data_IF_123520789050
#
_entry.id   IF_123520789050
#
_cell.length_a   1.000
_cell.length_b   1.000
_cell.length_c   1.000
_cell.angle_alpha   90.00
_cell.angle_beta   90.00
_cell.angle_gamma   90.00
#
_symmetry.space_group_name_H-M   'P 1'
#
loop_
_entity.id
_entity.type
_entity.pdbx_description
1 polymer ?
#
# COMPACT_ATOMS: atom_id res chain seq x y z
N UNK A 1 -53.99 -69.07 76.50
CA UNK A 1 -52.04 -68.62 76.70
C UNK A 1 -51.55 -69.89 75.79
N UNK A 2 -51.88 -70.24 75.43
CA UNK A 2 -50.94 -71.15 74.18
C UNK A 2 -50.89 -70.79 73.15
N UNK A 3 -52.48 -70.28 72.65
CA UNK A 3 -52.60 -69.25 71.42
C UNK A 3 -51.70 -68.08 70.79
N UNK A 4 -52.02 -67.46 72.72
CA UNK A 4 -51.38 -66.18 72.51
C UNK A 4 -49.14 -66.47 72.34
N UNK A 5 -49.17 -66.96 72.41
CA UNK A 5 -47.57 -67.37 73.05
C UNK A 5 -47.20 -68.02 71.62
N UNK A 6 -47.82 -68.68 70.14
CA UNK A 6 -47.80 -69.14 68.98
C UNK A 6 -47.90 -68.24 68.01
N UNK A 7 -48.49 -66.76 68.49
CA UNK A 7 -48.89 -65.50 67.51
C UNK A 7 -47.47 -64.49 68.25
N UNK A 8 -47.17 -64.79 69.21
CA UNK A 8 -45.86 -63.97 69.75
C UNK A 8 -44.63 -64.63 68.44
N UNK A 9 -44.98 -65.86 68.79
CA UNK A 9 -43.52 -66.43 68.22
C UNK A 9 -43.39 -66.18 66.65
N UNK A 10 -44.32 -66.07 65.72
CA UNK A 10 -44.65 -66.25 64.59
C UNK A 10 -44.76 -64.21 64.19
N UNK A 11 -44.82 -63.73 65.36
CA UNK A 11 -44.63 -61.93 65.26
C UNK A 11 -43.09 -61.98 64.94
N UNK A 12 -42.37 -62.34 65.95
CA UNK A 12 -41.11 -62.57 66.22
C UNK A 12 -40.43 -62.74 64.96
N UNK A 13 -40.64 -63.95 64.55
CA UNK A 13 -39.81 -64.93 63.28
C UNK A 13 -40.20 -63.54 62.03
N UNK A 14 -41.38 -63.00 61.52
CA UNK A 14 -41.65 -62.05 60.93
C UNK A 14 -40.95 -60.84 61.03
N UNK A 15 -40.80 -60.61 62.04
CA UNK A 15 -40.01 -58.99 62.52
C UNK A 15 -38.75 -59.45 61.94
N UNK A 16 -37.78 -60.38 62.90
CA UNK A 16 -36.32 -61.41 62.40
C UNK A 16 -36.44 -61.37 60.80
N UNK A 17 -37.42 -61.92 59.91
CA UNK A 17 -37.28 -61.83 58.88
C UNK A 17 -37.36 -60.82 57.67
N UNK A 18 -37.97 -59.76 58.34
CA UNK A 18 -37.97 -58.40 57.96
C UNK A 18 -36.84 -57.61 58.15
N UNK A 19 -35.86 -57.61 59.30
CA UNK A 19 -34.77 -57.28 59.72
C UNK A 19 -33.96 -57.44 59.14
N UNK A 20 -33.62 -58.93 58.79
CA UNK A 20 -32.44 -59.60 57.92
C UNK A 20 -32.81 -59.52 56.14
N UNK A 21 -33.84 -59.12 56.06
CA UNK A 21 -34.28 -58.33 54.83
C UNK A 21 -33.69 -57.07 54.43
N UNK A 22 -34.10 -56.02 55.53
CA UNK A 22 -33.20 -54.89 55.60
C UNK A 22 -31.64 -54.94 55.92
N UNK A 23 -31.40 -55.68 56.41
CA UNK A 23 -29.93 -55.85 56.39
C UNK A 23 -29.11 -56.42 55.26
N UNK A 24 -29.81 -56.88 54.44
CA UNK A 24 -29.27 -57.52 53.32
C UNK A 24 -29.85 -56.42 52.37
N UNK A 25 -30.54 -56.02 51.60
CA UNK A 25 -30.77 -54.57 51.22
C UNK A 25 -29.31 -53.20 51.83
N UNK A 26 -29.12 -53.30 52.31
CA UNK A 26 -28.05 -52.05 53.10
C UNK A 26 -26.69 -52.51 52.82
N UNK A 27 -26.56 -54.09 52.60
CA UNK A 27 -25.29 -54.74 52.66
C UNK A 27 -24.98 -54.61 50.87
N UNK A 28 -26.20 -54.40 50.26
CA UNK A 28 -26.32 -54.33 48.48
C UNK A 28 -25.85 -53.29 48.34
N UNK A 29 -26.40 -52.29 49.04
CA UNK A 29 -26.53 -50.86 48.88
C UNK A 29 -25.17 -50.20 49.20
N UNK A 30 -24.19 -51.36 49.88
CA UNK A 30 -22.78 -50.22 50.69
C UNK A 30 -22.30 -51.13 49.24
N UNK A 31 -22.45 -52.42 48.51
CA UNK A 31 -21.14 -52.97 47.96
C UNK A 31 -21.50 -51.89 46.56
N UNK A 32 -22.96 -51.49 46.18
CA UNK A 32 -23.25 -50.73 44.92
C UNK A 32 -22.50 -49.48 45.10
N UNK A 33 -22.84 -48.60 46.59
CA UNK A 33 -21.94 -47.35 46.30
C UNK A 33 -20.63 -47.44 46.57
N UNK A 34 -19.79 -48.49 47.09
CA UNK A 34 -18.49 -48.98 47.02
C UNK A 34 -17.84 -49.14 45.86
N UNK A 35 -18.56 -49.71 44.89
CA UNK A 35 -18.12 -50.39 43.20
C UNK A 35 -18.10 -48.46 42.50
N UNK A 36 -19.30 -47.70 42.79
CA UNK A 36 -19.30 -46.50 42.31
C UNK A 36 -18.60 -45.85 43.07
N UNK A 37 -18.00 -45.40 43.85
CA UNK A 37 -16.97 -44.52 44.63
C UNK A 37 -15.92 -45.40 43.87
N UNK A 38 -14.79 -46.42 43.45
CA UNK A 38 -13.77 -46.95 43.29
C UNK A 38 -14.03 -46.66 41.54
N UNK A 39 -15.38 -46.38 40.84
CA UNK A 39 -15.38 -45.80 39.32
C UNK A 39 -14.71 -44.42 39.11
N UNK A 40 -15.98 -43.65 40.31
CA UNK A 40 -15.16 -42.25 40.64
C UNK A 40 -13.88 -42.10 40.52
N UNK A 41 -13.24 -42.31 41.51
CA UNK A 41 -11.46 -42.50 41.87
C UNK A 41 -10.58 -42.72 40.93
N UNK A 42 -11.17 -43.99 39.94
CA UNK A 42 -10.64 -44.45 38.75
C UNK A 42 -10.59 -42.70 37.90
N UNK A 43 -12.09 -42.84 37.28
CA UNK A 43 -11.96 -41.78 36.58
C UNK A 43 -11.77 -40.35 37.37
N UNK A 44 -11.25 -40.01 38.24
CA UNK A 44 -10.88 -38.82 38.68
C UNK A 44 -9.27 -39.10 38.74
N UNK A 45 -8.87 -40.12 38.92
CA UNK A 45 -7.12 -40.38 38.50
C UNK A 45 -6.85 -40.12 37.02
N UNK A 46 -7.85 -40.55 36.25
CA UNK A 46 -7.64 -40.40 34.96
C UNK A 46 -7.37 -39.42 34.11
N UNK A 47 -8.37 -38.22 34.63
CA UNK A 47 -8.84 -36.83 34.28
C UNK A 47 -7.56 -35.96 34.64
N UNK A 48 -6.73 -36.33 36.54
CA UNK A 48 -6.07 -35.62 36.96
C UNK A 48 -4.50 -36.33 36.17
N UNK A 49 -4.42 -36.98 35.45
CA UNK A 49 -3.36 -37.79 34.71
C UNK A 49 -3.17 -37.19 33.27
N UNK A 50 -4.24 -37.44 32.79
CA UNK A 50 -4.74 -36.55 31.61
C UNK A 50 -4.49 -34.85 31.85
N UNK A 51 -4.81 -34.19 32.54
CA UNK A 51 -4.20 -32.68 32.99
C UNK A 51 -2.98 -32.37 33.42
N UNK A 52 -2.29 -33.50 34.38
CA UNK A 52 -1.04 -33.37 34.23
C UNK A 52 -0.11 -33.13 33.14
N UNK A 53 -0.33 -34.52 31.95
CA UNK A 53 0.16 -34.72 30.65
C UNK A 53 -0.05 -33.41 29.92
N UNK A 54 -1.32 -32.99 29.98
CA UNK A 54 -1.50 -31.34 29.23
C UNK A 54 -0.27 -30.60 29.67
N UNK A 55 -0.58 -30.36 31.26
CA UNK A 55 -0.31 -28.94 31.96
C UNK A 55 1.74 -29.48 31.44
N UNK A 56 2.59 -30.51 31.69
CA UNK A 56 3.48 -30.95 31.45
C UNK A 56 4.20 -30.47 29.93
N UNK A 57 3.45 -30.02 29.08
CA UNK A 57 3.89 -29.67 27.87
C UNK A 57 4.28 -28.47 27.67
N UNK A 58 4.09 -27.92 28.63
CA UNK A 58 3.84 -25.95 28.86
C UNK A 58 2.36 -26.17 27.69
N UNK A 59 1.19 -26.66 28.27
CA UNK A 59 0.13 -25.79 27.27
C UNK A 59 -0.26 -24.50 27.57
N UNK A 60 0.67 -23.72 26.85
CA UNK A 60 -0.31 -22.42 26.86
C UNK A 60 -1.92 -22.36 26.28
N UNK A 61 -2.65 -22.97 26.91
CA UNK A 61 -3.74 -22.84 26.47
C UNK A 61 -4.31 -21.55 25.87
N UNK A 62 -4.17 -20.51 26.88
CA UNK A 62 -4.12 -18.72 26.69
C UNK A 62 -3.73 -18.22 25.63
N UNK A 63 -2.32 -18.89 25.22
CA UNK A 63 -2.13 -18.24 23.73
C UNK A 63 -2.31 -18.62 22.68
N UNK A 64 -3.32 -20.39 22.72
CA UNK A 64 -3.54 -21.00 21.71
C UNK A 64 -5.08 -20.18 21.75
N UNK A 65 -5.61 -19.78 22.77
CA UNK A 65 -6.65 -18.68 23.06
C UNK A 65 -6.55 -17.54 22.22
N UNK A 66 -6.10 -17.07 22.62
CA UNK A 66 -5.17 -15.59 21.72
C UNK A 66 -5.05 -15.71 20.39
N UNK A 67 -4.40 -16.84 19.65
CA UNK A 67 -4.49 -17.24 18.66
C UNK A 67 -5.72 -17.08 17.79
N UNK A 68 -6.50 -17.96 17.94
CA UNK A 68 -7.60 -18.44 18.04
C UNK A 68 -8.52 -17.05 17.93
N UNK A 69 -8.80 -16.22 19.11
CA UNK A 69 -9.28 -15.19 18.98
C UNK A 69 -9.16 -14.59 17.31
N UNK A 70 -7.46 -14.07 17.73
CA UNK A 70 -6.46 -13.49 16.24
C UNK A 70 -7.52 -13.98 14.69
N UNK A 71 -7.17 -14.91 14.87
CA UNK A 71 -7.52 -16.05 13.13
C UNK A 71 -9.13 -15.65 13.35
N UNK A 72 -10.30 -15.71 14.03
CA UNK A 72 -11.28 -14.94 14.09
C UNK A 72 -11.81 -13.96 13.51
N UNK A 73 -10.97 -12.72 14.11
CA UNK A 73 -11.05 -11.60 13.61
C UNK A 73 -10.59 -11.30 12.42
N UNK A 74 -9.73 -12.16 11.96
CA UNK A 74 -9.03 -11.77 10.86
C UNK A 74 -10.06 -12.40 9.59
N UNK A 75 -10.73 -13.73 10.18
CA UNK A 75 -11.51 -14.31 9.10
C UNK A 75 -12.87 -13.77 9.03
N UNK A 76 -13.18 -13.08 10.46
CA UNK A 76 -14.59 -11.95 9.85
C UNK A 76 -14.31 -10.47 9.21
N UNK A 77 -12.71 -10.06 9.24
CA UNK A 77 -12.37 -9.12 8.22
C UNK A 77 -12.61 -9.38 7.09
N UNK A 78 -11.88 -10.74 6.70
CA UNK A 78 -12.04 -11.13 4.99
C UNK A 78 -13.70 -11.15 5.01
N UNK A 79 -14.58 -12.31 5.80
CA UNK A 79 -15.84 -11.86 5.38
C UNK A 79 -16.64 -11.03 5.25
N UNK A 80 -16.51 -9.71 5.93
CA UNK A 80 -17.11 -8.23 5.95
C UNK A 80 -16.49 -7.77 4.48
N UNK A 81 -15.31 -8.03 3.95
CA UNK A 81 -14.91 -7.16 2.75
C UNK A 81 -15.11 -7.78 1.26
N UNK A 82 -15.77 -9.85 1.74
CA UNK A 82 -15.63 -10.44 0.66
C UNK A 82 -17.58 -10.02 0.42
N UNK A 83 -18.41 -10.51 1.09
CA UNK A 83 -19.48 -10.79 1.46
C UNK A 83 -20.57 -9.47 1.62
N UNK A 84 -19.72 -8.05 2.41
CA UNK A 84 -20.50 -6.92 3.38
C UNK A 84 -20.97 -7.44 4.63
N UNK A 85 -21.62 -5.91 4.88
CA UNK A 85 -21.86 -6.06 6.33
C UNK A 85 -23.17 -6.58 6.60
N UNK A 86 -23.85 -6.69 5.61
CA UNK A 86 -25.08 -7.52 5.69
C UNK A 86 -26.10 -8.80 6.69
N UNK A 87 -24.83 -9.54 6.49
CA UNK A 87 -25.13 -10.72 7.35
C UNK A 87 -24.52 -11.16 8.79
N UNK A 88 -25.26 -10.24 9.41
CA UNK A 88 -24.82 -10.28 10.69
C UNK A 88 -25.60 -11.77 11.53
N UNK A 89 -25.42 -12.62 11.15
CA UNK A 89 -25.66 -14.05 11.80
C UNK A 89 -24.72 -14.27 12.43
N UNK A 90 -25.08 -15.03 13.77
CA UNK A 90 -23.33 -15.24 14.71
C UNK A 90 -22.83 -16.22 13.85
N UNK A 91 -22.56 -16.66 12.86
CA UNK A 91 -21.70 -17.58 12.22
C UNK A 91 -20.48 -18.18 12.59
N UNK A 92 -20.47 -19.39 12.69
CA UNK A 92 -19.04 -19.79 13.14
C UNK A 92 -17.94 -19.35 12.20
N UNK A 93 -17.04 -19.47 12.96
CA UNK A 93 -15.31 -19.07 11.87
C UNK A 93 -15.08 -19.89 10.49
N UNK A 94 -15.69 -21.23 10.74
CA UNK A 94 -15.93 -22.32 9.94
C UNK A 94 -16.54 -21.77 9.02
N UNK A 95 -18.26 -21.82 9.16
CA UNK A 95 -19.14 -20.89 8.23
C UNK A 95 -18.67 -20.00 7.33
N UNK A 96 -18.11 -19.05 7.91
CA UNK A 96 -17.31 -17.61 7.61
C UNK A 96 -16.67 -18.19 5.99
N UNK A 97 -15.47 -18.81 6.51
CA UNK A 97 -14.61 -19.86 5.62
C UNK A 97 -15.29 -20.42 4.93
N UNK A 98 -16.49 -20.96 4.27
CA UNK A 98 -17.23 -21.79 3.28
C UNK A 98 -17.70 -20.65 2.63
N UNK A 99 -18.50 -19.85 3.19
CA UNK A 99 -19.16 -18.68 2.46
C UNK A 99 -18.43 -18.16 1.39
N UNK A 100 -17.01 -17.46 2.01
CA UNK A 100 -15.97 -16.81 1.19
C UNK A 100 -15.29 -17.90 0.27
N UNK A 101 -15.10 -19.25 0.50
CA UNK A 101 -14.59 -20.23 -0.95
C UNK A 101 -15.78 -20.37 -1.49
N UNK A 102 -17.28 -20.54 -1.46
CA UNK A 102 -17.88 -20.28 -2.16
C UNK A 102 -18.21 -18.87 -3.39
N UNK A 103 -18.15 -17.82 -2.38
CA UNK A 103 -17.96 -16.39 -3.28
C UNK A 103 -16.59 -16.70 -4.68
N UNK A 104 -15.30 -16.96 -4.03
CA UNK A 104 -14.20 -17.00 -5.12
C UNK A 104 -14.40 -18.23 -6.00
N UNK A 105 -15.25 -19.41 -5.49
CA UNK A 105 -15.39 -20.30 -6.75
C UNK A 105 -16.55 -19.98 -7.76
N UNK A 106 -17.48 -18.98 -7.37
CA UNK A 106 -18.35 -18.15 -8.54
C UNK A 106 -17.99 -17.11 -8.69
N UNK A 107 -16.40 -16.32 -8.57
CA UNK A 107 -16.19 -15.10 -9.19
C UNK A 107 -15.09 -16.04 -10.29
N UNK A 108 -14.62 -17.27 -9.95
CA UNK A 108 -13.17 -17.91 -10.64
C UNK A 108 -14.21 -18.37 -12.10
N UNK A 109 -15.51 -18.92 -11.76
CA UNK A 109 -16.55 -19.47 -13.05
C UNK A 109 -16.43 -18.19 -13.87
N UNK A 110 -17.57 -17.31 -13.28
CA UNK A 110 -17.47 -16.36 -14.19
C UNK A 110 -16.43 -15.59 -14.42
N UNK A 111 -15.16 -15.71 -14.55
CA UNK A 111 -14.36 -14.89 -14.76
C UNK A 111 -14.06 -15.81 -15.70
N UNK A 112 -13.66 -17.22 -15.56
CA UNK A 112 -13.94 -18.26 -16.98
C UNK A 112 -14.88 -17.73 -18.16
N UNK A 113 -16.03 -17.85 -17.56
CA UNK A 113 -17.21 -17.47 -18.60
C UNK A 113 -17.22 -16.01 -18.96
N UNK A 114 -16.11 -15.00 -18.91
CA UNK A 114 -16.36 -13.79 -19.78
C UNK A 114 -15.99 -14.04 -21.05
N UNK A 115 -16.84 -13.50 -21.76
CA UNK A 115 -16.83 -13.74 -23.36
C UNK A 115 -15.27 -12.45 -23.93
N UNK A 116 -14.40 -13.22 -24.92
CA UNK A 116 -13.24 -12.73 -25.00
C UNK A 116 -13.71 -11.24 -25.88
N UNK A 117 -14.75 -11.10 -26.41
CA UNK A 117 -15.08 -10.07 -26.87
C UNK A 117 -15.02 -8.59 -25.71
N UNK A 118 -15.63 -8.96 -24.61
CA UNK A 118 -15.55 -7.79 -23.91
C UNK A 118 -13.93 -7.87 -23.62
N UNK A 119 -13.16 -8.92 -23.37
CA UNK A 119 -11.16 -8.50 -23.00
C UNK A 119 -11.16 -7.84 -24.01
N UNK A 120 -11.33 -7.99 -25.41
CA UNK A 120 -10.49 -7.38 -25.99
C UNK A 120 -11.06 -5.76 -26.68
N UNK A 121 -12.08 -5.49 -25.67
CA UNK A 121 -13.09 -4.13 -25.83
C UNK A 121 -12.35 -3.24 -24.93
N UNK A 122 -12.64 -4.01 -23.79
CA UNK A 122 -11.67 -3.39 -22.67
C UNK A 122 -10.26 -3.44 -22.44
N UNK A 123 -9.09 -4.17 -23.55
CA UNK A 123 -7.70 -3.73 -23.79
C UNK A 123 -7.91 -2.41 -24.76
N UNK A 124 -8.62 -2.09 -25.88
CA UNK A 124 -8.87 -1.39 -26.50
C UNK A 124 -8.97 -0.28 -25.97
N UNK A 125 -9.69 -0.29 -25.12
CA UNK A 125 -10.14 1.06 -24.09
C UNK A 125 -8.59 1.48 -23.41
N UNK A 126 -8.34 0.53 -22.58
CA UNK A 126 -6.98 0.97 -21.85
C UNK A 126 -5.94 1.11 -22.84
N UNK A 127 -5.57 0.44 -23.74
CA UNK A 127 -4.19 0.79 -24.73
C UNK A 127 -4.46 2.11 -25.01
N UNK A 128 -6.00 2.51 -25.62
CA UNK A 128 -6.15 3.86 -26.04
C UNK A 128 -6.09 5.11 -25.39
N UNK A 129 -6.46 4.76 -23.96
CA UNK A 129 -6.16 5.67 -23.10
C UNK A 129 -4.59 5.82 -22.65
N UNK A 130 -3.86 4.54 -22.33
CA UNK A 130 -2.17 4.96 -21.95
C UNK A 130 -1.72 5.52 -23.25
N UNK A 131 -2.06 5.50 -24.73
CA UNK A 131 -1.48 6.17 -25.79
C UNK A 131 -1.73 7.35 -25.37
N UNK A 132 -3.41 7.94 -25.04
CA UNK A 132 -3.93 9.63 -25.05
C UNK A 132 -2.92 9.92 -23.72
N UNK A 133 -2.60 9.51 -22.66
CA UNK A 133 -2.02 9.94 -21.47
C UNK A 133 -0.12 9.82 -21.92
N UNK A 134 0.43 9.14 -22.87
CA UNK A 134 1.35 9.18 -23.32
C UNK A 134 1.61 10.59 -24.47
N UNK A 135 0.89 10.74 -25.04
CA UNK A 135 0.65 11.95 -26.33
C UNK A 135 0.59 13.60 -25.26
N UNK A 136 -0.38 13.53 -24.28
CA UNK A 136 -0.36 14.44 -23.39
C UNK A 136 0.92 14.59 -22.70
N UNK A 137 1.26 13.83 -22.54
CA UNK A 137 2.56 14.24 -21.39
C UNK A 137 3.71 15.12 -22.45
N UNK A 138 4.10 13.98 -23.76
CA UNK A 138 4.45 14.31 -24.73
C UNK A 138 4.34 16.02 -25.10
N UNK A 139 3.40 16.21 -25.08
CA UNK A 139 2.64 17.67 -25.38
C UNK A 139 2.86 19.09 -24.77
N UNK A 140 3.14 18.02 -23.09
CA UNK A 140 3.15 19.05 -21.80
C UNK A 140 4.70 19.29 -22.26
N UNK A 141 5.64 18.25 -22.16
CA UNK A 141 7.21 18.36 -22.22
C UNK A 141 7.72 19.50 -23.09
N UNK A 142 7.08 19.32 -24.55
CA UNK A 142 7.23 20.03 -26.11
C UNK A 142 7.22 21.98 -25.55
N UNK A 143 5.73 21.77 -24.68
CA UNK A 143 5.22 23.52 -24.91
C UNK A 143 5.65 24.12 -23.19
N UNK A 144 6.25 23.06 -22.81
CA UNK A 144 7.05 23.94 -21.37
C UNK A 144 8.11 24.15 -21.92
N UNK A 145 9.02 23.27 -22.83
CA UNK A 145 10.20 23.53 -23.55
C UNK A 145 10.39 24.96 -24.53
N UNK A 146 9.38 24.82 -25.16
CA UNK A 146 8.80 26.48 -26.31
C UNK A 146 8.68 27.40 -25.29
N UNK A 147 7.91 27.35 -24.07
CA UNK A 147 7.74 28.25 -23.13
C UNK A 147 9.27 28.89 -22.53
N UNK A 148 9.95 28.10 -22.11
CA UNK A 148 11.00 28.00 -21.24
C UNK A 148 12.36 29.20 -22.47
N UNK A 149 11.84 28.49 -24.04
CA UNK A 149 12.69 29.03 -24.84
C UNK A 149 12.49 30.76 -25.05
N UNK A 150 10.85 30.73 -25.09
CA UNK A 150 10.88 32.23 -24.97
C UNK A 150 10.57 33.04 -24.26
N UNK A 151 10.51 32.48 -23.09
CA UNK A 151 10.94 33.21 -21.85
C UNK A 151 12.65 33.33 -21.65
N UNK A 152 13.18 32.51 -21.87
CA UNK A 152 14.79 33.17 -22.40
C UNK A 152 14.91 34.05 -23.20
N UNK A 153 14.38 33.97 -24.37
CA UNK A 153 14.56 35.31 -25.53
C UNK A 153 13.78 36.46 -25.08
N UNK A 154 13.04 36.76 -24.28
CA UNK A 154 12.18 38.11 -23.96
C UNK A 154 13.27 38.19 -22.68
N UNK A 155 13.60 37.62 -22.04
CA UNK A 155 14.69 38.53 -20.79
C UNK A 155 16.30 38.40 -21.36
N UNK A 156 16.58 38.05 -22.43
CA UNK A 156 17.37 38.14 -23.17
C UNK A 156 17.29 40.10 -23.99
N UNK A 157 16.23 39.87 -24.80
CA UNK A 157 15.35 41.33 -25.38
C UNK A 157 15.76 42.44 -24.32
N UNK A 158 14.99 41.86 -23.15
CA UNK A 158 14.37 43.24 -21.96
C UNK A 158 15.95 43.74 -21.30
N UNK A 159 17.23 42.79 -21.35
CA UNK A 159 18.40 42.63 -20.83
C UNK A 159 18.52 43.96 -21.11
N UNK A 160 19.17 45.13 -20.32
CA UNK A 160 20.07 46.39 -20.47
C UNK A 160 20.82 46.16 -21.07
N UNK A 161 21.23 46.55 -22.35
CA UNK A 161 22.34 47.15 -23.05
C UNK A 161 23.57 47.94 -22.75
N UNK A 162 24.20 46.84 -22.01
CA UNK A 162 25.51 47.70 -21.71
C UNK A 162 26.02 48.91 -22.83
N UNK A 163 25.80 49.72 -22.68
CA UNK A 163 26.56 50.76 -23.51
C UNK A 163 27.84 50.78 -23.47
N UNK A 164 28.82 49.93 -24.22
CA UNK A 164 30.16 50.06 -24.15
C UNK A 164 30.59 51.47 -24.79
N UNK A 165 31.24 52.41 -23.90
CA UNK A 165 31.55 53.24 -24.13
C UNK A 165 33.23 52.95 -25.28
N UNK A 166 33.05 53.18 -26.11
CA UNK A 166 34.29 52.99 -27.31
C UNK A 166 35.37 53.72 -27.03
N UNK A 167 36.70 53.23 -27.72
CA UNK A 167 37.95 53.48 -27.33
C UNK A 167 37.55 54.91 -27.33
N UNK A 168 38.34 55.97 -26.68
CA UNK A 168 38.32 57.45 -26.44
C UNK A 168 39.07 57.73 -27.94
N UNK A 169 38.65 59.08 -27.79
CA UNK A 169 38.94 59.26 -29.21
C UNK A 169 40.43 59.98 -28.63
N UNK A 170 41.31 59.79 -29.92
CA UNK A 170 42.72 60.57 -30.01
C UNK A 170 42.39 61.16 -31.14
N UNK A 171 42.62 63.17 -30.01
CA UNK A 171 42.76 64.12 -30.91
C UNK A 171 44.33 63.80 -32.03
N UNK A 172 44.38 64.32 -33.65
CA UNK A 172 45.71 63.93 -34.17
C UNK A 172 46.60 65.47 -33.79
N UNK A 173 47.67 65.27 -33.85
CA UNK A 173 48.50 66.45 -34.24
C UNK A 173 47.87 67.22 -35.51
N UNK A 174 47.95 68.97 -35.43
CA UNK A 174 47.41 69.96 -36.05
C UNK A 174 48.73 69.81 -37.18
N UNK A 175 48.45 69.73 -38.36
CA UNK A 175 49.53 69.73 -39.53
C UNK A 175 50.21 71.28 -39.41
N UNK A 176 51.56 71.70 -39.75
CA UNK A 176 52.27 72.77 -39.66
C UNK A 176 51.88 73.63 -40.42
N UNK A 177 51.37 74.95 -40.39
CA UNK A 177 50.93 75.85 -41.30
C UNK A 177 51.91 76.49 -42.20
N UNK A 178 51.49 76.17 -43.75
CA UNK A 178 52.49 76.82 -44.84
C UNK A 178 53.00 78.32 -44.95
N UNK A 179 53.62 79.01 -44.37
CA UNK A 179 53.52 80.74 -44.63
C UNK A 179 54.09 80.63 -46.33
N UNK A 180 53.09 81.29 -47.30
CA UNK A 180 53.15 81.24 -48.25
C UNK A 180 54.29 82.52 -48.64
N UNK A 181 55.53 82.83 -49.25
CA UNK A 181 56.04 83.48 -49.83
C UNK A 181 55.85 84.21 -50.97
N UNK A 182 55.22 85.46 -50.88
CA UNK A 182 54.73 86.53 -52.23
C UNK A 182 56.20 85.99 -53.43
N UNK A 183 55.71 85.34 -54.41
CA UNK A 183 56.43 86.29 -55.63
C UNK A 183 56.21 87.06 -56.56
N UNK A 184 57.50 87.70 -56.94
CA UNK A 184 58.04 89.27 -57.30
C UNK A 184 56.97 89.42 -59.22
N UNK A 185 56.83 90.17 -58.90
CA UNK A 185 55.97 90.42 -60.81
C UNK A 185 56.73 90.01 -61.82
N UNK A 186 56.62 89.18 -63.19
CA UNK A 186 57.19 88.69 -63.74
C UNK A 186 57.39 90.16 -65.01
N UNK A 187 58.32 90.61 -65.54
CA UNK A 187 58.78 91.76 -66.10
C UNK A 187 58.00 91.52 -67.67
N UNK A 188 57.71 91.73 -68.17
CA UNK A 188 57.11 91.82 -69.53
C UNK A 188 58.00 92.63 -70.66
N UNK A 189 58.62 91.45 -71.47
CA UNK A 189 59.92 92.07 -72.28
C UNK A 189 59.10 91.92 -73.81
N UNK A 190 59.63 93.22 -74.88
CA UNK A 190 58.93 93.92 -75.71
C UNK A 190 59.44 92.29 -77.07
N UNK A 191 58.36 92.29 -78.29
CA UNK A 191 58.31 91.30 -79.07
C UNK A 191 59.95 91.84 -80.09
N UNK A 192 60.40 93.18 -79.98
CA UNK A 192 61.72 93.53 -80.48
C UNK A 192 62.78 92.97 -79.77
N UNK A 193 62.73 92.39 -78.84
CA UNK A 193 64.09 92.21 -77.87
C UNK A 193 63.84 90.24 -77.94
N UNK A 194 63.05 89.69 -78.18
CA UNK A 194 62.88 88.17 -78.41
C UNK A 194 63.20 88.37 -80.17
N UNK A 195 63.07 89.23 -80.99
CA UNK A 195 63.70 89.01 -82.71
C UNK A 195 65.14 89.03 -81.97
N UNK A 196 65.19 89.97 -81.62
CA UNK A 196 66.89 90.09 -81.67
C UNK A 196 67.87 89.25 -80.75
N UNK A 197 67.23 88.52 -79.81
CA UNK A 197 67.98 87.47 -80.02
C UNK A 197 67.39 86.10 -80.40
N UNK A 198 66.82 86.16 -81.47
CA UNK A 198 66.66 85.06 -82.22
C UNK A 198 67.80 85.49 -83.64
N UNK A 199 68.78 86.52 -83.65
CA UNK A 199 69.39 86.97 -85.18
C UNK A 199 70.64 86.54 -84.91
N UNK A 200 71.31 86.35 -83.02
CA UNK A 200 72.01 86.20 -82.90
C UNK A 200 72.65 85.08 -82.30
N UNK A 201 72.07 84.18 -82.91
CA UNK A 201 72.15 82.39 -82.38
C UNK A 201 72.00 81.08 -83.61
#
# INVERSE_FOLDING_TARGET
>A
MEETLDDLNVTLRNTQIRMDREVNLLKQWIATMMISISKEEEAAAELQLKARVFHFGEYKGHQQEMLLESLNLKVQDVYQNCVGMQQEANLGTVQMLTVVEHQLDELLENLERVPQAKIEQAEKIKERERRIRIREEKARIQKQQQEERLQRARARAQAEIKKKRGRRLVCRSRPPIIRIKEASEPLVMNKEEEEMLFFFT
#
